data_IF_257087478387
#
_entry.id   IF_257087478387
#
_cell.length_a   1.000
_cell.length_b   1.000
_cell.length_c   1.000
_cell.angle_alpha   90.00
_cell.angle_beta   90.00
_cell.angle_gamma   90.00
#
_symmetry.space_group_name_H-M   'P 1'
#
loop_
_entity.id
_entity.type
_entity.pdbx_description
1 polymer ?
#
# COMPACT_ATOMS: atom_id res chain seq x y z
N UNK A 1 16.19 -8.29 -0.33
CA UNK A 1 14.48 -8.12 0.13
C UNK A 1 13.89 -9.52 0.38
N UNK A 2 14.13 -9.89 -1.00
CA UNK A 2 14.08 -11.46 -1.47
C UNK A 2 14.73 -12.74 -0.45
N UNK A 3 16.67 -12.48 0.15
CA UNK A 3 17.02 -12.95 1.16
C UNK A 3 16.27 -12.79 2.53
N UNK A 4 15.58 -11.65 2.70
CA UNK A 4 14.79 -11.92 4.12
C UNK A 4 13.50 -12.43 4.33
N UNK A 5 12.96 -12.53 3.07
CA UNK A 5 11.84 -13.36 3.15
C UNK A 5 12.15 -15.02 3.51
N UNK A 6 12.90 -14.90 1.89
CA UNK A 6 13.60 -16.46 2.65
C UNK A 6 13.99 -17.19 3.83
N UNK A 7 14.59 -16.13 4.37
CA UNK A 7 15.33 -16.37 6.12
C UNK A 7 13.71 -16.65 6.90
N UNK A 8 12.94 -15.45 6.85
CA UNK A 8 11.83 -15.58 7.78
C UNK A 8 11.26 -16.68 7.81
N UNK A 9 10.92 -17.50 6.42
CA UNK A 9 10.45 -19.06 6.32
C UNK A 9 11.03 -20.07 6.36
N UNK A 10 12.83 -19.68 6.90
CA UNK A 10 13.44 -20.62 7.30
C UNK A 10 13.35 -20.54 9.11
N UNK A 11 12.53 -19.79 9.58
CA UNK A 11 12.68 -19.24 11.36
C UNK A 11 13.63 -18.31 12.02
N UNK A 12 14.44 -17.87 10.70
CA UNK A 12 15.95 -17.08 11.06
C UNK A 12 15.50 -15.58 11.16
N UNK A 13 14.65 -15.28 12.41
CA UNK A 13 14.43 -13.63 12.11
C UNK A 13 15.44 -12.94 12.01
N UNK A 14 16.65 -13.01 13.23
CA UNK A 14 17.96 -12.18 13.54
C UNK A 14 18.04 -12.08 12.74
N UNK A 15 18.92 -13.10 11.61
CA UNK A 15 19.32 -13.04 10.44
C UNK A 15 18.63 -12.50 9.24
N UNK A 16 17.34 -12.40 9.12
CA UNK A 16 16.35 -11.62 8.46
C UNK A 16 16.81 -9.93 8.72
N UNK A 17 16.49 -9.76 9.96
CA UNK A 17 16.43 -8.23 10.25
C UNK A 17 18.12 -7.81 9.79
N UNK A 18 18.91 -8.37 9.85
CA UNK A 18 20.13 -8.38 9.55
C UNK A 18 20.26 -7.95 7.93
N UNK A 19 20.01 -8.95 7.51
CA UNK A 19 19.89 -8.93 6.24
C UNK A 19 18.91 -7.83 5.16
N UNK A 20 18.17 -7.30 6.44
CA UNK A 20 17.17 -6.35 5.69
C UNK A 20 18.09 -4.71 6.28
N UNK A 21 18.99 -4.81 7.18
CA UNK A 21 19.48 -3.75 7.20
C UNK A 21 20.39 -3.39 5.98
N UNK A 22 21.53 -4.67 5.97
CA UNK A 22 22.35 -5.29 5.25
C UNK A 22 21.70 -4.28 3.12
N UNK A 23 21.05 -4.04 3.04
CA UNK A 23 20.27 -3.73 2.03
C UNK A 23 20.11 -2.42 1.40
N UNK A 24 21.35 -2.20 0.32
CA UNK A 24 21.12 -1.03 -0.11
C UNK A 24 19.77 -0.66 -0.18
N UNK A 25 19.31 1.10 0.16
CA UNK A 25 17.79 1.21 -0.23
C UNK A 25 18.21 3.11 -0.62
N UNK A 26 17.83 2.45 -2.09
CA UNK A 26 17.84 3.28 -3.25
C UNK A 26 17.04 5.03 -2.78
N UNK A 27 17.40 6.46 -2.76
CA UNK A 27 17.03 7.48 -1.93
C UNK A 27 15.59 7.19 -3.73
N UNK A 28 14.49 7.52 -2.92
CA UNK A 28 13.12 7.19 -3.56
C UNK A 28 13.39 7.91 -4.97
N UNK A 29 13.37 7.56 -6.20
CA UNK A 29 13.40 7.69 -7.54
C UNK A 29 12.18 8.56 -7.24
N UNK A 30 12.39 10.25 -8.07
CA UNK A 30 10.86 10.77 -8.02
C UNK A 30 10.36 10.04 -9.07
N UNK A 31 9.06 9.84 -9.27
CA UNK A 31 8.22 9.11 -9.95
C UNK A 31 8.19 9.43 -11.57
N UNK A 32 8.21 9.23 -12.41
CA UNK A 32 8.20 9.60 -13.58
C UNK A 32 6.63 10.32 -13.83
N UNK A 33 6.66 11.42 -13.12
CA UNK A 33 5.16 11.83 -13.39
C UNK A 33 5.38 12.92 -14.60
N UNK A 34 4.44 13.30 -15.61
CA UNK A 34 4.46 14.00 -16.77
C UNK A 34 4.43 15.26 -15.24
N UNK A 35 5.21 16.29 -16.18
CA UNK A 35 5.19 17.56 -15.14
C UNK A 35 4.29 18.56 -16.06
N UNK A 36 3.08 18.62 -15.54
CA UNK A 36 1.97 19.41 -16.26
C UNK A 36 2.35 21.00 -16.05
N UNK A 37 2.46 22.29 -17.21
CA UNK A 37 2.54 23.33 -16.83
C UNK A 37 1.22 24.01 -16.54
N UNK A 38 1.25 24.53 -15.35
CA UNK A 38 0.42 25.05 -14.96
C UNK A 38 -0.02 26.45 -15.71
N UNK A 39 -1.70 25.92 -16.10
CA UNK A 39 -2.44 26.87 -16.72
C UNK A 39 -3.46 27.66 -16.26
N UNK A 40 -3.33 28.82 -16.19
CA UNK A 40 -4.53 30.05 -15.44
C UNK A 40 -5.64 29.53 -15.24
N UNK A 41 -6.05 28.69 -17.00
CA UNK A 41 -7.85 28.51 -17.24
C UNK A 41 -7.38 27.74 -17.98
N UNK A 42 -7.36 25.91 -17.61
CA UNK A 42 -7.18 25.32 -18.78
C UNK A 42 -8.88 24.81 -19.46
N UNK A 43 -8.93 24.92 -20.46
CA UNK A 43 -10.76 24.41 -21.16
C UNK A 43 -10.73 23.12 -21.30
N UNK A 44 -11.35 22.81 -20.05
CA UNK A 44 -11.72 20.66 -20.13
C UNK A 44 -13.00 20.80 -20.61
N UNK A 45 -13.53 20.46 -22.12
CA UNK A 45 -14.57 19.68 -22.38
C UNK A 45 -15.49 19.10 -21.59
N UNK A 46 -16.93 19.56 -21.35
CA UNK A 46 -17.69 18.39 -20.57
C UNK A 46 -18.88 17.58 -21.41
N UNK A 47 -17.92 16.35 -21.09
CA UNK A 47 -18.92 15.12 -21.50
C UNK A 47 -19.95 14.75 -20.77
N UNK A 48 -21.19 14.67 -21.51
CA UNK A 48 -22.43 14.94 -21.03
C UNK A 48 -22.30 13.90 -19.81
N UNK A 49 -23.17 14.95 -18.81
CA UNK A 49 -22.63 14.52 -17.61
C UNK A 49 -23.76 13.83 -16.63
N UNK A 50 -23.94 12.73 -17.32
CA UNK A 50 -25.07 11.82 -16.71
C UNK A 50 -24.43 10.58 -15.98
N UNK A 51 -23.20 10.45 -15.06
CA UNK A 51 -22.34 9.43 -14.42
C UNK A 51 -21.59 10.16 -12.88
N UNK A 52 -21.60 11.02 -13.04
CA UNK A 52 -21.06 11.76 -12.01
C UNK A 52 -22.13 11.68 -11.05
N UNK A 53 -22.59 10.81 -10.30
CA UNK A 53 -23.09 10.70 -8.95
C UNK A 53 -22.04 11.68 -7.53
N UNK A 54 -22.41 12.73 -6.96
CA UNK A 54 -21.65 13.43 -6.55
C UNK A 54 -20.52 13.51 -5.56
N UNK A 55 -19.44 13.55 -6.19
CA UNK A 55 -18.48 13.53 -5.02
C UNK A 55 -18.45 15.05 -4.09
N UNK A 56 -19.50 14.84 -3.43
CA UNK A 56 -19.58 15.48 -2.36
C UNK A 56 -18.28 15.38 -1.34
N UNK A 57 -17.48 16.45 -1.76
CA UNK A 57 -15.74 16.80 -0.94
C UNK A 57 -16.76 17.44 0.50
N UNK A 58 -17.26 16.60 1.25
CA UNK A 58 -17.31 17.13 2.55
C UNK A 58 -16.08 17.63 2.94
N UNK A 59 -16.19 18.40 3.02
CA UNK A 59 -14.67 19.16 4.29
C UNK A 59 -14.50 18.85 5.53
N UNK A 60 -13.91 17.49 5.52
CA UNK A 60 -13.98 17.26 7.46
C UNK A 60 -12.50 16.94 7.94
N UNK A 61 -12.42 17.93 8.11
CA UNK A 61 -11.46 17.90 9.46
C UNK A 61 -9.74 16.72 9.41
N UNK A 62 -8.97 17.39 9.93
CA UNK A 62 -7.59 16.62 9.55
C UNK A 62 -7.55 15.42 10.86
N UNK A 63 -7.71 14.38 10.16
CA UNK A 63 -7.77 12.76 10.68
C UNK A 63 -6.99 12.77 11.03
N UNK A 64 -6.49 11.94 12.37
CA UNK A 64 -5.27 11.23 12.65
C UNK A 64 -5.05 10.36 11.56
N UNK A 65 -6.02 9.78 10.48
CA UNK A 65 -5.49 8.81 9.59
C UNK A 65 -4.99 9.46 8.96
N UNK A 66 -4.82 10.49 8.39
CA UNK A 66 -4.47 11.63 7.23
C UNK A 66 -3.00 11.50 7.30
N UNK A 67 -2.14 11.32 8.78
CA UNK A 67 -1.22 11.85 9.47
C UNK A 67 -0.44 10.67 8.98
N UNK A 68 -0.76 9.62 8.81
CA UNK A 68 -0.21 8.12 8.28
C UNK A 68 1.11 8.23 7.64
N UNK A 69 1.81 7.97 7.62
CA UNK A 69 3.07 8.26 7.01
C UNK A 69 3.47 6.64 6.08
N UNK A 70 3.05 5.59 6.89
CA UNK A 70 2.91 4.73 6.04
C UNK A 70 2.11 4.75 4.81
N UNK A 71 1.14 5.67 4.76
CA UNK A 71 0.78 5.58 3.08
C UNK A 71 1.49 6.16 1.88
N UNK A 72 2.84 7.04 2.50
CA UNK A 72 3.47 7.27 1.75
C UNK A 72 4.93 6.58 1.21
N UNK A 73 4.99 5.81 1.58
CA UNK A 73 6.29 4.26 1.66
C UNK A 73 5.94 3.98 -0.38
N UNK A 74 7.36 4.24 -1.01
CA UNK A 74 7.03 3.75 -2.07
C UNK A 74 8.43 2.85 -2.37
N UNK A 75 8.61 2.36 -3.21
CA UNK A 75 9.92 1.58 -4.19
C UNK A 75 10.30 0.53 -3.05
N UNK A 76 11.84 0.82 -2.87
CA UNK A 76 12.26 -0.33 -1.93
C UNK A 76 12.13 -0.03 0.01
N UNK A 77 11.50 1.19 0.35
CA UNK A 77 11.35 0.94 1.79
C UNK A 77 9.70 0.27 1.71
N UNK A 78 8.83 0.72 0.53
CA UNK A 78 7.45 -0.32 0.91
C UNK A 78 8.26 -1.52 0.67
N UNK A 79 8.94 -2.25 -0.09
CA UNK A 79 9.24 -3.56 -0.19
C UNK A 79 9.74 -4.01 1.01
N UNK A 80 10.62 -2.72 1.98
CA UNK A 80 11.32 -3.19 3.13
C UNK A 80 10.11 -3.62 4.58
N UNK A 81 8.95 -2.73 4.28
CA UNK A 81 7.75 -2.95 5.39
C UNK A 81 7.38 -3.80 5.15
N UNK A 82 6.88 -4.42 3.90
CA UNK A 82 5.93 -5.61 3.52
C UNK A 82 6.66 -6.55 4.05
N UNK A 83 8.09 -7.12 4.44
CA UNK A 83 8.76 -7.91 4.93
C UNK A 83 8.62 -7.90 6.48
N UNK A 84 8.95 -6.06 7.03
CA UNK A 84 8.34 -6.25 8.35
C UNK A 84 7.04 -6.54 8.76
N UNK A 85 6.65 -6.64 7.90
CA UNK A 85 4.63 -6.86 8.66
C UNK A 85 4.72 -8.29 8.37
N UNK A 86 5.12 -9.09 7.57
CA UNK A 86 5.61 -10.45 7.28
C UNK A 86 6.60 -10.90 8.61
N UNK A 87 7.50 -10.46 9.47
CA UNK A 87 8.09 -10.66 10.65
C UNK A 87 7.39 -10.51 11.84
N UNK A 88 6.82 -9.49 11.73
CA UNK A 88 5.56 -9.40 13.10
C UNK A 88 4.28 -10.27 12.92
N UNK A 89 3.67 -10.33 12.20
CA UNK A 89 3.33 -11.81 11.69
C UNK A 89 3.36 -12.95 12.11
N UNK A 90 4.35 -13.33 11.92
CA UNK A 90 5.16 -14.22 12.99
C UNK A 90 5.77 -14.52 14.25
N UNK A 91 6.21 -13.46 14.76
CA UNK A 91 6.94 -13.38 16.11
C UNK A 91 6.15 -12.61 16.48
N UNK A 92 5.23 -11.40 16.13
CA UNK A 92 4.46 -10.36 17.57
C UNK A 92 5.44 -9.50 17.72
N UNK A 93 4.67 -8.56 17.63
CA UNK A 93 5.64 -7.33 18.03
C UNK A 93 6.42 -6.58 19.22
N UNK A 94 5.95 -7.09 20.36
CA UNK A 94 7.16 -7.53 21.63
C UNK A 94 8.36 -8.46 21.34
N UNK A 95 8.33 -9.12 20.63
CA UNK A 95 9.68 -10.44 20.70
C UNK A 95 9.91 -9.54 19.29
N UNK A 96 9.49 -9.02 18.71
CA UNK A 96 10.16 -8.28 17.29
C UNK A 96 11.51 -7.39 18.20
N UNK A 97 10.15 -6.10 19.26
CA UNK A 97 11.17 -5.34 20.16
C UNK A 97 12.57 -6.32 20.64
N UNK A 98 12.55 -7.05 21.50
CA UNK A 98 13.29 -7.77 21.84
C UNK A 98 14.84 -8.19 21.05
N UNK A 99 14.38 -8.81 19.62
CA UNK A 99 14.79 -9.03 18.45
C UNK A 99 15.87 -8.24 18.28
N UNK A 100 15.59 -6.63 18.25
CA UNK A 100 16.03 -5.66 17.19
C UNK A 100 16.90 -4.85 19.03
N UNK A 101 16.41 -4.80 20.25
CA UNK A 101 17.47 -4.10 21.20
C UNK A 101 18.41 -5.45 21.02
N UNK A 102 17.95 -6.96 20.73
CA UNK A 102 19.21 -7.28 21.12
C UNK A 102 20.82 -7.44 19.68
N UNK A 103 20.20 -7.48 19.01
CA UNK A 103 20.87 -7.31 17.82
C UNK A 103 21.50 -5.39 17.29
N UNK A 104 20.65 -4.26 17.48
CA UNK A 104 21.18 -3.59 17.09
C UNK A 104 21.60 -2.27 18.56
N UNK A 105 22.31 -1.57 17.91
CA UNK A 105 22.81 -0.23 18.94
C UNK A 105 21.57 0.65 18.00
N UNK A 106 20.78 1.31 19.13
CA UNK A 106 19.57 2.29 19.09
C UNK A 106 20.73 3.73 19.01
N UNK A 107 20.40 4.72 18.49
CA UNK A 107 20.92 5.59 18.52
C UNK A 107 20.92 6.85 20.20
N UNK A 108 19.98 6.14 21.19
CA UNK A 108 19.92 6.78 22.10
C UNK A 108 20.70 6.16 23.10
N UNK A 109 21.22 4.64 22.80
CA UNK A 109 22.48 3.70 23.26
C UNK A 109 23.66 4.55 22.95
N UNK A 110 23.64 4.88 22.18
CA UNK A 110 24.72 5.88 21.36
C UNK A 110 25.40 7.07 22.03
N UNK A 111 24.27 8.12 21.96
CA UNK A 111 24.63 9.09 23.13
C UNK A 111 24.68 9.04 24.46
N UNK A 112 23.60 8.01 24.93
CA UNK A 112 24.43 7.93 26.59
C UNK A 112 25.95 7.04 26.75
N UNK A 113 25.97 6.32 25.83
CA UNK A 113 27.47 5.79 25.95
C UNK A 113 28.79 7.22 25.60
N UNK A 114 27.94 7.98 24.90
CA UNK A 114 28.88 8.94 24.81
C UNK A 114 29.06 10.01 25.94
N UNK A 115 27.77 10.20 26.76
CA UNK A 115 27.57 11.48 27.96
C UNK A 115 28.14 10.27 29.53
N UNK A 116 28.28 9.00 29.20
CA UNK A 116 29.00 8.39 30.22
C UNK A 116 30.05 7.88 30.35
N UNK A 117 30.97 8.91 29.58
CA UNK A 117 32.57 8.83 29.60
C UNK A 117 32.60 9.70 30.67
N UNK A 118 33.42 9.79 31.46
CA UNK A 118 33.59 10.60 32.97
C UNK A 118 34.65 11.99 32.14
N UNK A 119 34.70 13.13 32.38
CA UNK A 119 35.45 14.00 31.87
C UNK A 119 37.04 13.94 32.61
N UNK A 120 37.08 12.69 33.43
CA UNK A 120 38.48 12.84 34.00
C UNK A 120 39.79 12.38 33.34
N UNK A 121 39.44 11.62 31.72
CA UNK A 121 40.40 11.39 31.17
C UNK A 121 40.64 12.43 29.67
N UNK A 122 40.22 13.60 30.01
CA UNK A 122 40.38 14.44 28.69
C UNK A 122 41.55 15.77 28.77
N UNK A 123 42.27 15.44 29.72
CA UNK A 123 43.29 16.54 29.60
C UNK A 123 44.54 16.40 28.84
N UNK A 124 44.36 15.28 27.36
CA UNK A 124 45.73 15.40 26.97
C UNK A 124 44.88 14.69 25.47
N UNK A 125 44.19 15.45 24.86
CA UNK A 125 43.81 15.20 23.66
C UNK A 125 43.02 16.17 23.01
N UNK A 126 43.57 17.20 22.84
CA UNK A 126 43.20 18.47 22.01
C UNK A 126 43.49 18.12 20.08
N UNK A 127 42.96 18.23 19.15
CA UNK A 127 42.87 17.92 18.29
C UNK A 127 42.87 16.48 17.00
N UNK A 128 41.71 15.85 17.12
CA UNK A 128 41.52 14.71 16.52
C UNK A 128 40.32 15.20 15.39
N UNK A 129 39.85 15.18 14.39
CA UNK A 129 39.25 15.38 13.33
C UNK A 129 37.67 14.36 13.82
N UNK A 130 36.37 14.79 14.43
CA UNK A 130 35.28 14.39 14.58
C UNK A 130 34.90 12.60 13.97
N UNK A 131 35.48 12.57 12.96
CA UNK A 131 35.52 11.01 12.54
C UNK A 131 35.94 9.74 13.26
N UNK A 132 36.78 9.40 13.91
CA UNK A 132 37.72 8.51 14.22
C UNK A 132 37.93 8.10 15.34
N UNK A 133 36.34 8.18 16.11
CA UNK A 133 36.06 7.45 17.37
C UNK A 133 35.41 6.05 17.33
N UNK A 134 36.15 4.94 17.16
CA UNK A 134 36.11 3.53 16.61
C UNK A 134 34.56 3.52 17.45
N UNK A 135 33.65 3.16 16.96
CA UNK A 135 32.22 2.57 17.80
C UNK A 135 32.55 1.66 19.17
N UNK A 136 31.76 1.64 20.16
CA UNK A 136 32.03 1.39 21.58
C UNK A 136 32.30 -0.24 21.17
N UNK A 137 32.89 -1.25 21.56
CA UNK A 137 32.71 -2.35 21.28
C UNK A 137 31.65 -3.29 22.24
N UNK A 138 30.85 -3.31 21.69
CA UNK A 138 29.72 -4.08 22.00
C UNK A 138 29.18 -4.91 20.48
N UNK A 139 29.34 -6.17 20.79
CA UNK A 139 28.95 -7.02 19.48
C UNK A 139 27.39 -6.71 19.00
N UNK A 140 26.95 -5.55 18.86
CA UNK A 140 25.80 -4.71 18.11
C UNK A 140 25.80 -4.63 16.99
N UNK A 141 25.19 -4.14 16.16
CA UNK A 141 25.40 -3.32 14.67
C UNK A 141 24.58 -2.63 14.83
N UNK A 142 25.14 -1.12 13.90
CA UNK A 142 24.05 0.34 13.75
C UNK A 142 23.32 -0.04 13.36
N UNK A 143 21.45 0.29 14.02
CA UNK A 143 20.60 0.04 12.63
C UNK A 143 20.57 1.29 12.07
N UNK A 144 20.12 1.09 10.69
CA UNK A 144 19.97 1.94 9.49
C UNK A 144 18.98 3.08 9.66
N UNK A 145 18.65 4.18 9.91
CA UNK A 145 17.90 5.60 10.28
C UNK A 145 16.62 5.00 9.46
N UNK A 146 16.62 4.77 7.95
CA UNK A 146 15.47 4.36 7.40
C UNK A 146 14.62 3.13 7.89
N UNK A 147 15.26 1.96 8.35
CA UNK A 147 14.90 1.08 9.28
C UNK A 147 14.32 1.02 10.55
N UNK A 148 15.14 2.06 11.23
CA UNK A 148 14.12 3.00 12.14
C UNK A 148 12.59 3.51 11.99
N UNK A 149 13.31 4.60 11.24
CA UNK A 149 11.74 5.11 10.66
C UNK A 149 10.64 4.19 10.23
N UNK A 150 11.03 2.73 9.65
CA UNK A 150 9.67 2.04 9.29
C UNK A 150 9.35 1.34 10.40
N UNK A 151 9.93 1.09 11.47
CA UNK A 151 9.27 0.57 12.72
C UNK A 151 8.64 1.65 13.61
N UNK A 152 8.97 3.04 13.62
CA UNK A 152 7.63 3.73 14.31
C UNK A 152 6.52 3.69 13.19
N UNK A 153 6.65 3.57 11.65
CA UNK A 153 5.62 3.68 11.16
C UNK A 153 4.74 2.78 11.74
N UNK A 154 5.14 1.46 11.54
CA UNK A 154 4.77 -0.10 11.49
C UNK A 154 3.78 0.33 12.79
N UNK A 155 4.34 0.80 13.97
CA UNK A 155 3.89 0.98 15.26
C UNK A 155 2.89 1.83 15.34
N UNK A 156 2.79 3.13 14.58
CA UNK A 156 2.02 4.04 14.15
C UNK A 156 0.40 3.11 13.61
N UNK A 157 0.87 2.37 13.12
CA UNK A 157 0.00 1.79 11.94
C UNK A 157 -1.13 0.58 13.00
N UNK A 158 -0.14 -0.46 13.13
CA UNK A 158 -0.76 -1.05 14.29
C UNK A 158 -1.67 -0.63 15.32
N UNK A 159 -1.16 0.21 15.75
CA UNK A 159 -1.87 1.29 17.23
C UNK A 159 -3.30 1.56 16.58
N UNK A 160 -3.26 2.30 15.52
CA UNK A 160 -4.02 2.82 14.59
C UNK A 160 -5.40 1.74 14.26
N UNK A 161 -4.97 0.50 13.92
CA UNK A 161 -5.85 -1.09 13.41
C UNK A 161 -6.11 -1.47 14.99
N UNK A 162 -5.13 -1.09 16.29
CA UNK A 162 -6.03 -1.71 17.17
C UNK A 162 -7.27 -1.02 17.68
N UNK A 163 -7.03 0.49 17.55
CA UNK A 163 -7.97 1.69 17.58
C UNK A 163 -9.24 1.30 17.19
N UNK A 164 -9.26 1.27 15.81
CA UNK A 164 -9.87 0.88 14.68
C UNK A 164 -11.24 -0.85 15.38
N UNK A 165 -9.97 -2.18 15.38
CA UNK A 165 -10.83 -2.82 15.54
C UNK A 165 -11.17 -3.03 17.23
N UNK A 166 -11.47 -2.10 17.69
CA UNK A 166 -11.73 -2.04 19.53
C UNK A 166 -12.62 -1.77 19.03
N UNK A 167 -13.06 0.14 18.21
CA UNK A 167 -14.30 0.39 17.72
C UNK A 167 -15.34 -0.24 16.92
N UNK A 168 -14.91 -0.96 15.78
CA UNK A 168 -15.90 -1.69 15.33
C UNK A 168 -16.28 -2.79 16.31
N UNK A 169 -15.70 -3.12 17.57
CA UNK A 169 -16.06 -4.58 18.77
C UNK A 169 -17.37 -3.77 19.20
N UNK A 170 -16.92 -2.35 20.09
CA UNK A 170 -17.95 -1.45 20.73
C UNK A 170 -19.05 -1.40 20.08
N UNK A 171 -19.17 -0.88 18.76
CA UNK A 171 -20.93 -0.28 18.39
C UNK A 171 -20.90 -1.40 17.73
N UNK A 172 -20.55 -2.97 17.52
CA UNK A 172 -21.14 -3.88 17.05
C UNK A 172 -22.06 -4.52 18.75
N UNK A 173 -21.44 -4.30 19.73
CA UNK A 173 -21.78 -4.77 20.95
C UNK A 173 -23.46 -4.01 21.32
N UNK A 174 -23.08 -2.85 21.34
CA UNK A 174 -24.06 -1.23 21.33
C UNK A 174 -25.22 -1.81 20.37
N UNK A 175 -25.06 -2.38 19.18
CA UNK A 175 -25.84 -2.56 17.94
C UNK A 175 -26.07 -1.41 17.57
N UNK A 176 -25.14 -0.09 17.87
CA UNK A 176 -24.99 0.87 16.65
C UNK A 176 -24.71 1.13 15.63
N UNK A 177 -24.83 1.31 14.33
CA UNK A 177 -24.45 1.36 12.93
C UNK A 177 -23.20 2.69 12.60
N UNK A 178 -21.85 1.76 12.77
CA UNK A 178 -20.69 2.64 12.95
C UNK A 178 -20.35 3.26 11.64
N UNK A 179 -20.88 4.69 11.45
CA UNK A 179 -20.57 6.03 10.30
C UNK A 179 -19.21 6.51 10.54
N UNK A 180 -18.60 6.29 9.35
CA UNK A 180 -17.85 6.82 8.63
C UNK A 180 -17.67 7.47 7.75
N UNK A 181 -16.29 8.63 7.04
CA UNK A 181 -16.37 8.98 6.00
C UNK A 181 -16.16 8.27 4.69
N UNK A 182 -15.74 8.82 3.75
CA UNK A 182 -15.47 7.48 2.74
C UNK A 182 -14.26 7.71 2.85
N UNK A 183 -13.23 8.74 3.05
CA UNK A 183 -12.35 9.15 3.06
C UNK A 183 -11.75 8.28 4.06
N UNK A 184 -12.12 8.15 4.90
CA UNK A 184 -11.49 7.42 6.19
C UNK A 184 -11.58 5.78 5.73
N UNK A 185 -12.95 5.03 5.25
CA UNK A 185 -12.92 4.25 4.79
C UNK A 185 -11.73 3.37 3.84
N UNK A 186 -11.58 4.57 3.05
CA UNK A 186 -10.51 4.28 2.36
C UNK A 186 -9.21 4.17 3.14
N UNK A 187 -8.83 4.80 3.79
CA UNK A 187 -7.32 4.89 5.01
C UNK A 187 -7.29 3.69 5.66
N UNK A 188 -8.74 3.59 6.23
CA UNK A 188 -8.57 1.92 7.17
C UNK A 188 -8.17 0.73 6.08
N UNK A 189 -8.64 1.13 4.75
CA UNK A 189 -8.83 -0.36 3.91
C UNK A 189 -7.32 -0.14 3.67
N UNK A 190 -6.57 1.19 3.43
CA UNK A 190 -5.26 1.09 3.05
C UNK A 190 -4.43 0.34 4.71
N UNK A 191 -4.87 0.98 5.50
CA UNK A 191 -4.06 0.27 6.97
C UNK A 191 -4.09 -1.29 6.55
N UNK A 192 -5.11 -1.84 6.89
CA UNK A 192 -5.81 -3.02 6.77
C UNK A 192 -4.66 -3.83 5.78
N UNK A 193 -4.55 -3.37 4.35
CA UNK A 193 -4.25 -4.49 3.41
C UNK A 193 -2.64 -4.32 3.42
N UNK A 194 -2.20 -3.14 4.17
CA UNK A 194 -0.90 -2.83 4.53
C UNK A 194 -0.51 -3.76 5.43
N UNK A 195 -1.33 -3.93 6.43
CA UNK A 195 -0.68 -4.77 8.01
C UNK A 195 -1.19 -5.89 7.42
N UNK A 196 -1.67 -6.92 6.31
CA UNK A 196 -2.03 -8.17 5.44
C UNK A 196 -2.97 -8.62 5.46
N UNK A 197 -3.80 -7.89 6.47
CA UNK A 197 -4.93 -8.13 6.66
C UNK A 197 -6.25 -7.97 5.75
N UNK A 198 -6.55 -9.07 4.85
CA UNK A 198 -6.95 -8.62 3.19
C UNK A 198 -8.53 -8.37 3.53
N UNK A 199 -9.35 -9.64 4.52
CA UNK A 199 -10.52 -9.89 4.24
C UNK A 199 -11.24 -8.00 5.23
N UNK A 200 -10.64 -7.91 6.38
CA UNK A 200 -10.92 -6.43 6.82
C UNK A 200 -10.66 -5.23 5.77
N UNK A 201 -9.71 -5.47 5.17
CA UNK A 201 -9.61 -4.58 4.42
C UNK A 201 -10.24 -4.56 2.68
N UNK A 202 -11.14 -5.61 2.38
CA UNK A 202 -12.15 -5.86 1.85
C UNK A 202 -13.06 -5.29 2.29
N UNK A 203 -13.94 -5.61 2.89
CA UNK A 203 -14.60 -5.33 3.81
C UNK A 203 -14.76 -3.26 4.05
N UNK A 204 -13.83 -2.85 4.68
CA UNK A 204 -13.20 -1.54 4.70
C UNK A 204 -13.78 -0.67 3.06
N UNK A 205 -13.25 -1.24 2.55
CA UNK A 205 -13.13 -0.92 0.51
C UNK A 205 -14.97 -1.00 -0.01
N UNK A 206 -15.38 -1.95 0.71
CA UNK A 206 -16.67 -2.41 0.23
C UNK A 206 -17.55 -1.04 1.23
N UNK A 207 -17.31 -0.85 1.87
CA UNK A 207 -18.02 0.54 3.05
C UNK A 207 -17.62 1.86 2.45
N UNK A 208 -16.50 1.78 1.89
CA UNK A 208 -16.01 2.83 1.09
C UNK A 208 -16.61 3.50 -0.31
N UNK A 209 -16.77 2.26 -1.06
CA UNK A 209 -18.03 2.22 -2.39
C UNK A 209 -19.21 2.31 -2.30
N UNK A 210 -19.83 2.48 -1.25
CA UNK A 210 -21.46 1.88 -0.48
C UNK A 210 -21.35 3.54 -0.36
N UNK A 211 -20.54 4.17 0.32
CA UNK A 211 -20.63 5.46 0.83
C UNK A 211 -20.46 6.60 -0.52
N UNK A 212 -19.06 6.64 -0.83
CA UNK A 212 -19.11 7.43 -2.40
C UNK A 212 -17.84 6.66 -2.97
N UNK A 213 -18.03 7.31 -4.46
CA UNK A 213 -17.20 6.94 -5.66
C UNK A 213 -15.86 7.15 -5.05
N UNK A 214 -14.73 6.21 -5.06
CA UNK A 214 -13.42 6.16 -4.85
C UNK A 214 -13.04 5.51 -5.81
N UNK A 215 -11.92 6.03 -7.20
CA UNK A 215 -11.04 5.60 -7.67
C UNK A 215 -10.55 4.37 -7.17
N UNK A 216 -9.30 4.81 -6.24
CA UNK A 216 -8.06 4.06 -5.31
C UNK A 216 -9.12 2.82 -4.33
N UNK A 217 -10.29 2.90 -4.34
CA UNK A 217 -11.15 2.09 -3.57
C UNK A 217 -11.19 1.10 -4.65
N UNK A 218 -11.80 1.16 -5.96
CA UNK A 218 -12.58 0.46 -6.72
C UNK A 218 -10.97 -0.10 -7.60
N UNK A 219 -9.99 0.30 -7.67
CA UNK A 219 -8.70 -0.29 -8.01
C UNK A 219 -8.11 -1.50 -7.14
N UNK A 220 -8.42 -0.92 -5.35
CA UNK A 220 -7.96 -2.05 -4.71
C UNK A 220 -9.02 -3.41 -4.81
N UNK A 221 -10.22 -3.34 -4.84
CA UNK A 221 -11.13 -4.28 -4.72
C UNK A 221 -11.16 -5.27 -5.96
N UNK A 222 -10.94 -4.17 -6.95
CA UNK A 222 -10.62 -5.04 -8.15
C UNK A 222 -9.35 -5.94 -8.49
N UNK A 223 -8.43 -5.43 -7.73
CA UNK A 223 -6.88 -6.50 -7.52
C UNK A 223 -7.32 -7.53 -6.47
N UNK A 224 -8.54 -7.16 -4.94
CA UNK A 224 -8.87 -8.46 -4.59
C UNK A 224 -9.91 -9.36 -5.30
N UNK A 225 -10.72 -9.33 -6.04
CA UNK A 225 -11.69 -9.86 -6.69
C UNK A 225 -10.78 -10.64 -7.83
N UNK A 226 -9.93 -9.98 -8.50
CA UNK A 226 -9.34 -10.91 -9.21
C UNK A 226 -8.51 -11.94 -8.66
N UNK A 227 -7.68 -11.61 -7.88
CA UNK A 227 -6.56 -13.01 -6.75
C UNK A 227 -7.93 -13.74 -6.58
N UNK A 228 -9.18 -13.97 -6.17
CA UNK A 228 -10.18 -14.23 -5.91
C UNK A 228 -10.64 -14.96 -7.36
N UNK A 229 -10.44 -14.92 -8.16
CA UNK A 229 -11.10 -15.73 -9.46
C UNK A 229 -13.05 -14.69 -9.38
N UNK A 230 -13.22 -13.88 -8.84
CA UNK A 230 -14.56 -14.00 -8.38
C UNK A 230 -15.45 -12.51 -10.12
N UNK A 231 -15.14 -13.65 -11.22
CA UNK A 231 -15.32 -12.43 -12.19
C UNK A 231 -16.53 -11.66 -12.01
N UNK A 232 -17.76 -11.82 -11.73
CA UNK A 232 -18.96 -11.17 -11.80
C UNK A 232 -18.23 -10.08 -10.61
N UNK A 233 -17.58 -9.96 -9.82
CA UNK A 233 -17.57 -9.24 -9.08
C UNK A 233 -16.34 -7.84 -9.39
N UNK A 234 -15.21 -8.54 -10.03
CA UNK A 234 -14.43 -8.02 -10.90
C UNK A 234 -14.46 -7.10 -12.07
N UNK A 235 -15.41 -7.87 -13.20
CA UNK A 235 -16.47 -6.52 -14.08
C UNK A 235 -17.13 -5.83 -13.92
N UNK A 236 -18.31 -5.75 -12.68
CA UNK A 236 -19.06 -4.45 -11.88
C UNK A 236 -18.24 -3.69 -11.17
N UNK A 237 -16.46 -3.99 -11.01
CA UNK A 237 -15.88 -2.75 -10.84
C UNK A 237 -14.75 -2.42 -11.77
N UNK A 238 -14.92 -2.90 -12.54
CA UNK A 238 -14.24 -2.84 -14.24
C UNK A 238 -14.87 -1.90 -14.43
N UNK A 239 -16.36 -1.84 -14.73
CA UNK A 239 -17.37 -1.31 -15.67
C UNK A 239 -17.20 -0.14 -14.83
N UNK A 240 -17.29 0.21 -13.54
CA UNK A 240 -16.94 0.95 -13.12
C UNK A 240 -15.91 2.43 -13.11
N UNK A 241 -14.96 1.41 -13.36
CA UNK A 241 -13.22 1.88 -13.17
C UNK A 241 -13.11 3.00 -15.04
N UNK A 242 -13.48 2.02 -15.77
CA UNK A 242 -13.71 2.24 -17.11
C UNK A 242 -14.65 3.45 -17.49
N UNK A 243 -15.70 3.75 -16.52
CA UNK A 243 -16.87 5.30 -16.85
C UNK A 243 -15.73 5.69 -16.31
N UNK A 244 -15.54 6.11 -14.99
CA UNK A 244 -14.48 6.84 -14.41
C UNK A 244 -13.42 7.41 -15.38
N UNK A 245 -12.29 6.25 -15.97
CA UNK A 245 -11.37 6.76 -16.97
C UNK A 245 -12.15 7.34 -17.99
N UNK A 246 -13.06 6.97 -18.89
CA UNK A 246 -14.09 7.83 -19.91
C UNK A 246 -14.37 8.91 -19.91
N UNK A 247 -14.61 9.55 -18.40
CA UNK A 247 -15.04 10.67 -18.15
C UNK A 247 -13.52 11.58 -17.91
N UNK A 248 -12.35 11.09 -17.52
CA UNK A 248 -11.09 11.66 -17.52
C UNK A 248 -10.85 11.75 -18.57
N UNK A 249 -11.41 11.19 -19.89
CA UNK A 249 -10.62 11.11 -21.40
C UNK A 249 -9.25 10.25 -21.06
N UNK A 250 -9.29 9.39 -19.62
CA UNK A 250 -7.69 8.25 -20.35
C UNK A 250 -8.35 7.75 -21.10
N UNK A 251 -8.13 7.39 -22.42
CA UNK A 251 -8.40 6.55 -23.63
C UNK A 251 -7.45 5.44 -23.73
N UNK A 252 -6.34 5.36 -23.24
CA UNK A 252 -5.44 4.66 -23.06
C UNK A 252 -5.33 3.29 -22.18
N UNK A 253 -5.12 2.28 -23.70
CA UNK A 253 -5.40 1.07 -23.23
C UNK A 253 -4.20 0.37 -22.23
N UNK A 254 -3.34 1.19 -22.77
CA UNK A 254 -2.03 0.38 -21.70
C UNK A 254 -0.67 1.43 -21.90
N UNK A 255 -0.02 1.47 -21.03
CA UNK A 255 -0.44 1.00 -19.73
C UNK A 255 -1.20 1.71 -18.57
N UNK A 256 -2.16 0.81 -18.16
CA UNK A 256 -3.42 1.22 -17.12
C UNK A 256 -3.13 -0.61 -16.10
N UNK A 257 -3.46 0.46 -15.20
CA UNK A 257 -4.14 -0.83 -13.60
C UNK A 257 -5.11 -1.64 -14.03
N UNK A 258 -6.09 -1.41 -14.57
CA UNK A 258 -7.17 -1.63 -15.33
C UNK A 258 -6.89 -2.90 -16.33
N UNK A 259 -6.15 -2.93 -17.66
CA UNK A 259 -5.57 -2.99 -18.14
C UNK A 259 -4.97 -4.21 -17.48
N UNK A 260 -4.19 -4.33 -16.88
CA UNK A 260 -3.24 -5.26 -16.06
C UNK A 260 -4.10 -6.41 -15.55
N UNK A 261 -5.32 -5.99 -14.90
CA UNK A 261 -6.71 -6.94 -14.55
C UNK A 261 -7.26 -7.59 -15.15
N UNK A 262 -7.15 -6.93 -16.47
CA UNK A 262 -7.74 -7.36 -17.29
C UNK A 262 -7.31 -8.63 -18.08
N UNK A 263 -6.27 -8.43 -18.27
CA UNK A 263 -5.39 -9.51 -18.67
C UNK A 263 -4.94 -10.57 -17.87
N UNK A 264 -5.17 -10.56 -16.49
CA UNK A 264 -5.25 -11.17 -15.59
C UNK A 264 -6.45 -12.16 -15.45
N UNK A 265 -7.30 -11.60 -15.47
CA UNK A 265 -8.74 -12.56 -15.87
C UNK A 265 -8.84 -12.75 -16.96
N UNK A 266 -8.16 -13.11 -18.41
CA UNK A 266 -8.46 -13.20 -19.30
C UNK A 266 -7.69 -14.64 -19.10
N UNK A 267 -6.44 -14.63 -18.99
CA UNK A 267 -5.19 -15.24 -18.51
C UNK A 267 -5.83 -16.15 -17.35
N UNK A 268 -6.92 -16.28 -16.70
CA UNK A 268 -7.18 -17.36 -15.37
C UNK A 268 -8.64 -18.23 -16.02
N UNK A 269 -9.27 -17.10 -16.70
CA UNK A 269 -10.90 -17.67 -17.11
C UNK A 269 -11.05 -18.12 -18.74
N UNK A 270 -10.26 -17.33 -19.72
CA UNK A 270 -10.52 -17.40 -20.72
C UNK A 270 -11.53 -16.27 -21.44
N UNK A 271 -10.75 -15.98 -22.66
CA UNK A 271 -12.06 -14.73 -23.33
C UNK A 271 -13.56 -14.99 -23.65
N UNK A 272 -14.02 -16.34 -24.09
CA UNK A 272 -14.91 -16.92 -23.65
C UNK A 272 -16.25 -16.61 -22.79
N UNK A 273 -15.52 -16.93 -21.30
CA UNK A 273 -16.19 -16.82 -20.44
C UNK A 273 -16.33 -15.77 -19.81
N UNK A 274 -15.39 -14.76 -20.23
CA UNK A 274 -15.96 -13.11 -19.59
C UNK A 274 -16.61 -12.67 -20.40
N UNK A 275 -16.86 -13.13 -22.04
CA UNK A 275 -17.72 -12.33 -22.68
C UNK A 275 -19.37 -12.95 -22.77
N UNK A 276 -18.93 -13.78 -22.20
CA UNK A 276 -21.05 -14.83 -21.95
C UNK A 276 -21.58 -14.12 -20.35
N UNK A 277 -20.04 -13.48 -19.43
CA UNK A 277 -20.53 -13.13 -18.12
C UNK A 277 -20.60 -11.67 -18.69
N UNK A 278 -20.24 -11.21 -19.26
CA UNK A 278 -20.25 -9.51 -19.97
C UNK A 278 -21.73 -9.21 -20.11
N UNK A 279 -22.41 -10.42 -21.18
CA UNK A 279 -23.43 -10.76 -21.13
C UNK A 279 -24.58 -11.14 -20.55
N UNK A 280 -24.42 -11.52 -19.77
CA UNK A 280 -25.43 -11.68 -18.23
C UNK A 280 -25.47 -10.34 -17.45
N UNK A 281 -24.51 -9.73 -17.11
CA UNK A 281 -24.54 -8.66 -16.74
C UNK A 281 -25.24 -7.18 -17.25
N UNK A 282 -25.53 -7.39 -18.81
CA UNK A 282 -26.12 -6.29 -19.32
C UNK A 282 -25.35 -4.74 -19.29
N UNK A 283 -24.02 -4.84 -19.07
CA UNK A 283 -22.95 -4.23 -18.97
C UNK A 283 -23.06 -2.84 -20.27
N UNK A 284 -23.84 -1.73 -19.81
CA UNK A 284 -24.63 -0.77 -20.93
C UNK A 284 -23.15 -0.49 -22.18
N UNK A 285 -24.42 -0.58 -23.44
CA UNK A 285 -23.53 -0.43 -24.39
C UNK A 285 -21.61 0.49 -24.41
N UNK A 286 -21.96 1.89 -24.16
CA UNK A 286 -20.46 2.31 -23.86
C UNK A 286 -19.23 1.75 -23.21
N UNK A 287 -19.58 0.46 -22.23
CA UNK A 287 -19.10 0.06 -21.29
C UNK A 287 -18.36 -1.24 -22.44
N UNK A 288 -18.93 -1.81 -22.88
CA UNK A 288 -18.87 -3.08 -24.19
C UNK A 288 -18.42 -2.64 -25.09
N UNK A 289 -17.99 -1.26 -25.86
CA UNK A 289 -17.51 -1.20 -26.55
C UNK A 289 -15.94 -0.46 -26.09
N UNK A 290 -15.39 -0.32 -24.61
CA UNK A 290 -14.64 -0.29 -24.05
C UNK A 290 -13.80 -1.29 -23.94
N UNK A 291 -14.41 -2.40 -23.15
CA UNK A 291 -13.92 -3.43 -23.28
C UNK A 291 -13.92 -4.75 -24.14
N UNK A 292 -14.67 -3.96 -25.05
CA UNK A 292 -14.28 -4.94 -26.39
C UNK A 292 -13.06 -4.53 -26.89
N UNK A 293 -12.40 -3.37 -27.01
CA UNK A 293 -11.10 -2.69 -27.43
C UNK A 293 -10.11 -3.26 -26.43
N UNK A 294 -9.68 -3.56 -25.63
CA UNK A 294 -8.99 -4.59 -24.95
C UNK A 294 -8.83 -5.86 -25.25
N UNK A 295 -10.43 -6.70 -25.76
CA UNK A 295 -10.44 -7.97 -25.82
C UNK A 295 -9.75 -8.02 -27.52
N UNK A 296 -10.13 -7.22 -28.41
CA UNK A 296 -9.10 -7.09 -29.42
C UNK A 296 -7.96 -6.98 -29.20
N UNK A 297 -7.22 -6.03 -28.35
CA UNK A 297 -5.79 -5.45 -28.39
C UNK A 297 -5.35 -7.26 -27.83
N UNK A 298 -5.70 -7.95 -26.89
CA UNK A 298 -5.77 -9.54 -26.74
C UNK A 298 -5.45 -10.23 -27.74
N UNK A 299 -6.08 -10.73 -28.48
CA UNK A 299 -6.42 -10.93 -29.58
C UNK A 299 -5.29 -10.68 -30.51
N UNK A 300 -5.13 -9.55 -30.64
CA UNK A 300 -4.19 -8.76 -31.97
C UNK A 300 -2.78 -9.48 -31.16
N UNK A 301 -2.37 -9.77 -30.19
CA UNK A 301 -0.89 -9.78 -29.40
C UNK A 301 -1.04 -10.67 -28.56
N UNK A 302 -1.67 -12.05 -29.32
CA UNK A 302 -1.91 -13.13 -29.11
C UNK A 302 -1.30 -13.73 -27.50
N UNK A 303 -1.95 -12.85 -26.76
CA UNK A 303 -1.86 -13.22 -25.44
C UNK A 303 -1.94 -14.57 -25.24
N UNK A 304 -1.36 -15.10 -24.22
CA UNK A 304 -1.56 -16.62 -23.16
C UNK A 304 -3.07 -16.63 -22.62
N UNK A 305 -3.51 -17.62 -22.95
CA UNK A 305 -5.11 -17.65 -23.08
C UNK A 305 -6.58 -17.57 -24.42
N UNK A 306 -5.49 -16.87 -25.14
CA UNK A 306 -6.49 -16.36 -26.39
C UNK A 306 -7.47 -17.30 -27.05
N UNK A 307 -6.74 -18.83 -26.62
CA UNK A 307 -7.46 -19.97 -27.17
C UNK A 307 -8.32 -20.30 -26.45
N UNK A 308 -8.83 -20.30 -25.67
CA UNK A 308 -9.89 -21.11 -24.61
C UNK A 308 -10.93 -19.60 -23.88
#
# INVERSE_FOLDING_TARGET
>A
MTLARALIKMEKYEAALIAMNTCPVAPNPEPEAIRILPTTKPWIPRKNRSLQDEVSQSPSEDSILERLKGSRLRGALKQAYDVLVELVAATGWDDLLKLRSRIFLMEEEYRAQRTDRRPSDVSEMEQIPLDDHPPPKTGKRLCERWLDQLFMVLFDDMRVYTIYRGEVQHFRGENMPYQRTAREWLILGTLCRRLAHFEEAKEAYRQCVETAFCEEAWQALLEMYTDEGRLAHALTAVTKLLLHQAGHYQTAIYPNVVGRQIFKMIRMHGVERIRTTMMTLNMGAQVDALLQKYLEMVAAQKCLGHDY
#
